data_IF_271420755570
#
_entry.id   IF_271420755570
#
_cell.length_a   1.000
_cell.length_b   1.000
_cell.length_c   1.000
_cell.angle_alpha   90.00
_cell.angle_beta   90.00
_cell.angle_gamma   90.00
#
_symmetry.space_group_name_H-M   'P 1'
#
loop_
_entity.id
_entity.type
_entity.pdbx_description
1 polymer ?
#
# COMPACT_ATOMS: atom_id res chain seq x y z
N UNK A 1 14.82 0.90 12.73
CA UNK A 1 13.06 1.21 13.18
C UNK A 1 12.79 0.64 11.74
N UNK A 2 11.61 -0.14 11.67
CA UNK A 2 11.43 -0.45 10.35
C UNK A 2 10.09 0.57 9.69
N UNK A 3 10.86 1.80 8.65
CA UNK A 3 10.17 2.86 8.41
C UNK A 3 9.99 2.56 7.18
N UNK A 4 8.45 2.91 6.38
CA UNK A 4 7.82 2.67 5.03
C UNK A 4 6.47 1.03 5.46
N UNK A 5 6.58 0.71 6.40
CA UNK A 5 5.97 -0.50 5.95
C UNK A 5 4.77 -0.70 5.35
N UNK A 6 4.74 -1.85 4.55
CA UNK A 6 3.46 -1.83 2.96
C UNK A 6 1.84 -2.59 4.40
N UNK A 7 2.23 -2.91 5.48
CA UNK A 7 1.37 -3.92 6.34
C UNK A 7 1.00 -2.80 7.42
N UNK A 8 0.09 -1.81 8.13
CA UNK A 8 0.37 -0.88 9.05
C UNK A 8 -0.16 -2.04 10.61
N UNK A 9 -0.45 -2.82 10.45
CA UNK A 9 -0.69 -3.98 11.79
C UNK A 9 0.62 -4.73 11.99
N UNK A 10 1.98 -4.27 11.23
CA UNK A 10 2.83 -4.87 11.46
C UNK A 10 3.72 -3.71 12.34
N UNK A 11 3.37 -3.02 12.77
CA UNK A 11 3.73 -1.75 13.80
C UNK A 11 3.80 -2.31 14.91
N UNK A 12 5.13 -2.81 15.71
CA UNK A 12 5.26 -2.66 16.96
C UNK A 12 4.14 -1.79 18.06
N UNK A 13 3.91 -1.04 17.84
CA UNK A 13 3.13 0.04 18.74
C UNK A 13 2.27 0.64 17.62
N UNK A 14 1.15 0.47 17.72
CA UNK A 14 -0.15 0.66 16.68
C UNK A 14 -0.88 2.16 17.49
N UNK A 15 -0.39 2.81 17.74
CA UNK A 15 -0.67 4.64 18.27
C UNK A 15 -0.65 5.48 17.13
N UNK A 16 -1.57 6.48 17.08
CA UNK A 16 -1.67 7.60 16.23
C UNK A 16 -0.41 8.36 15.62
N UNK A 17 0.22 8.16 16.25
CA UNK A 17 1.61 9.05 15.77
C UNK A 17 2.45 8.03 14.68
N UNK A 18 2.80 6.72 15.55
CA UNK A 18 3.38 5.84 14.52
C UNK A 18 2.44 5.50 13.39
N UNK A 19 1.50 5.23 13.11
CA UNK A 19 0.67 5.42 11.97
C UNK A 19 0.89 6.40 10.87
N UNK A 20 0.85 7.90 11.64
CA UNK A 20 0.97 9.65 10.90
C UNK A 20 1.86 9.29 9.90
N UNK A 21 3.41 8.81 10.90
CA UNK A 21 4.62 8.83 10.12
C UNK A 21 4.66 7.77 9.71
N UNK A 22 4.82 6.96 9.92
CA UNK A 22 4.63 5.60 8.52
C UNK A 22 3.88 6.02 7.11
N UNK A 23 2.87 6.67 7.29
CA UNK A 23 1.91 6.88 5.75
C UNK A 23 3.05 8.15 5.24
N UNK A 24 3.14 9.46 6.19
CA UNK A 24 3.59 10.39 5.85
C UNK A 24 5.09 9.59 5.25
N UNK A 25 5.92 8.91 5.64
CA UNK A 25 7.27 8.24 5.26
C UNK A 25 6.59 7.46 3.24
N UNK A 26 6.10 6.78 3.73
CA UNK A 26 5.41 5.89 2.23
C UNK A 26 4.86 7.12 1.45
N UNK A 27 4.02 7.81 1.85
CA UNK A 27 3.56 8.89 0.89
C UNK A 27 5.00 10.02 0.08
N UNK A 28 6.21 10.02 1.02
CA UNK A 28 6.99 10.90 0.45
C UNK A 28 7.94 9.78 -0.38
N UNK A 29 7.95 8.69 -0.24
CA UNK A 29 8.37 7.93 -0.98
C UNK A 29 7.88 7.59 -2.42
N UNK A 30 6.45 8.10 -2.43
CA UNK A 30 5.66 8.33 -3.85
C UNK A 30 5.01 6.72 -3.39
N UNK A 31 4.51 6.31 -2.59
CA UNK A 31 3.78 4.93 -2.45
C UNK A 31 2.56 5.61 -1.81
N UNK A 32 1.83 5.41 -2.18
CA UNK A 32 0.33 6.21 -2.13
C UNK A 32 -0.78 5.18 -1.53
N UNK A 33 -0.38 3.90 -1.83
CA UNK A 33 -1.25 2.61 -0.88
C UNK A 33 -0.30 1.86 0.22
N UNK A 34 -1.18 1.90 1.12
CA UNK A 34 -0.41 1.03 2.63
C UNK A 34 -1.56 0.10 3.06
N UNK A 35 -1.52 -0.92 3.12
CA UNK A 35 -2.30 -1.76 3.97
C UNK A 35 -2.68 -1.47 5.55
N UNK A 36 -3.70 -1.57 5.99
CA UNK A 36 -3.98 -1.55 6.87
C UNK A 36 -4.90 -3.27 7.60
N UNK A 37 -4.25 -3.87 7.86
CA UNK A 37 -4.80 -5.22 7.33
C UNK A 37 -5.97 -6.18 6.58
N UNK A 38 -7.06 -5.75 6.27
CA UNK A 38 -8.01 -5.87 5.87
C UNK A 38 -7.95 -4.80 4.66
N UNK A 39 -8.23 -3.58 5.29
CA UNK A 39 -8.20 -2.66 4.49
C UNK A 39 -6.90 -2.05 3.74
N UNK A 40 -7.57 -1.28 2.70
CA UNK A 40 -6.22 -0.65 1.59
C UNK A 40 -6.74 0.93 2.08
N UNK A 41 -5.48 1.57 2.37
CA UNK A 41 -5.66 3.57 2.81
C UNK A 41 -5.04 3.68 1.30
N UNK A 42 -5.60 4.64 0.48
CA UNK A 42 -4.92 5.42 -0.74
C UNK A 42 -4.99 6.83 -0.12
N UNK A 43 -3.36 7.57 -0.52
CA UNK A 43 -3.98 8.90 -0.13
C UNK A 43 -3.87 9.43 -1.66
N UNK A 44 -4.15 10.50 -1.62
CA UNK A 44 -4.04 11.29 -3.38
C UNK A 44 -3.36 12.09 -3.48
N UNK A 45 -2.14 11.88 -4.16
CA UNK A 45 -1.17 12.00 -4.80
C UNK A 45 -1.06 13.87 -5.27
N UNK A 46 -2.37 14.12 -6.16
CA UNK A 46 -2.91 15.09 -6.73
C UNK A 46 -1.73 15.30 -7.57
N UNK A 47 -1.06 14.21 -8.34
CA UNK A 47 -0.84 14.32 -9.38
C UNK A 47 -0.99 12.86 -10.66
N UNK A 48 -0.05 12.73 -11.88
CA UNK A 48 -0.25 11.50 -12.01
C UNK A 48 0.78 10.97 -11.77
N UNK A 49 0.15 9.81 -11.74
CA UNK A 49 1.23 8.25 -11.37
C UNK A 49 1.30 7.60 -12.19
N UNK A 50 2.54 6.35 -12.38
CA UNK A 50 3.12 5.47 -13.48
C UNK A 50 2.13 4.15 -13.02
N UNK A 51 1.39 3.93 -11.66
CA UNK A 51 1.36 2.63 -10.90
C UNK A 51 -0.05 1.78 -11.67
N UNK A 52 -0.51 2.65 -12.54
CA UNK A 52 -1.98 1.87 -13.54
C UNK A 52 -1.53 1.70 -14.83
N UNK A 53 -0.06 1.01 -15.13
CA UNK A 53 0.20 0.75 -16.27
C UNK A 53 -0.54 -0.41 -16.84
N UNK A 54 -0.45 -1.35 -18.20
CA UNK A 54 -0.60 -2.61 -18.26
C UNK A 54 -0.20 -3.31 -17.63
N UNK A 55 1.54 -3.06 -17.36
CA UNK A 55 2.67 -3.93 -16.83
C UNK A 55 2.63 -4.61 -15.51
N UNK A 56 1.72 -3.48 -14.59
CA UNK A 56 1.38 -3.00 -13.40
C UNK A 56 0.24 -4.54 -13.17
N UNK A 57 -0.98 -3.87 -13.64
CA UNK A 57 -1.85 -4.94 -13.95
C UNK A 57 -1.66 -6.27 -14.15
N UNK A 58 -1.04 -6.96 -14.94
CA UNK A 58 -0.13 -8.20 -15.71
C UNK A 58 0.15 -8.55 -14.08
N UNK A 59 1.27 -8.33 -13.50
CA UNK A 59 2.11 -7.93 -12.77
C UNK A 59 1.60 -8.80 -11.08
N UNK A 60 0.05 -8.06 -11.20
CA UNK A 60 -0.82 -8.38 -10.03
C UNK A 60 -1.52 -9.45 -10.20
N UNK A 61 -2.11 -9.72 -11.84
CA UNK A 61 -2.94 -11.05 -12.31
C UNK A 61 -2.44 -12.32 -11.28
N UNK A 62 -3.11 -13.27 -10.36
CA UNK A 62 -2.62 -14.60 -10.03
C UNK A 62 -1.80 -14.46 -8.97
N UNK A 63 -1.50 -13.13 -8.30
CA UNK A 63 -1.28 -12.98 -7.36
C UNK A 63 -1.59 -13.07 -5.97
N UNK A 64 -1.53 -13.32 -5.02
CA UNK A 64 -2.28 -12.43 -3.35
C UNK A 64 -1.83 -11.95 -2.95
N UNK A 65 -2.63 -11.00 -2.25
CA UNK A 65 -2.72 -10.55 -1.35
C UNK A 65 -1.23 -10.96 -0.76
N UNK A 66 -0.20 -9.41 -0.33
CA UNK A 66 1.33 -9.59 0.37
C UNK A 66 1.93 -10.05 -0.26
N UNK A 67 1.74 -11.05 -1.69
CA UNK A 67 2.89 -11.64 -1.96
C UNK A 67 3.80 -10.22 -3.03
N UNK A 68 2.69 -8.95 -3.09
CA UNK A 68 3.88 -7.76 -3.89
C UNK A 68 3.22 -6.12 -3.00
N UNK A 69 3.92 -5.88 -3.25
CA UNK A 69 3.41 -4.07 -2.30
C UNK A 69 1.66 -3.84 -2.36
N UNK A 70 1.55 -3.23 -1.24
CA UNK A 70 -0.05 -2.57 -1.82
C UNK A 70 -0.74 -2.01 -2.74
N UNK A 71 -1.17 -2.36 -3.43
CA UNK A 71 -1.89 -1.92 -4.31
C UNK A 71 -3.51 -1.93 -4.38
N UNK A 72 -4.01 -1.60 -5.27
CA UNK A 72 -5.73 -1.56 -5.77
C UNK A 72 -5.92 -3.24 -6.28
N UNK A 73 -5.00 -3.11 -7.24
CA UNK A 73 -5.37 -4.58 -7.82
C UNK A 73 -4.87 -5.78 -6.81
N UNK A 74 -4.28 -6.09 -6.14
CA UNK A 74 -4.00 -6.94 -5.31
C UNK A 74 -5.30 -7.08 -4.50
N UNK A 75 -6.46 -5.89 -4.00
CA UNK A 75 -7.49 -6.29 -3.30
C UNK A 75 -8.60 -6.50 -4.59
N UNK A 76 -8.37 -6.17 -5.52
CA UNK A 76 -9.34 -6.19 -6.92
C UNK A 76 -9.43 -8.15 -7.16
N UNK A 77 -7.96 -8.88 -7.46
CA UNK A 77 -7.45 -10.06 -7.40
C UNK A 77 -8.10 -11.07 -6.56
N UNK A 78 -8.06 -10.53 -5.45
CA UNK A 78 -8.33 -11.32 -3.89
C UNK A 78 -9.49 -11.05 -3.44
N UNK A 79 -10.63 -10.24 -4.84
CA UNK A 79 -12.25 -10.21 -4.46
C UNK A 79 -12.74 -10.88 -5.90
N UNK A 80 -11.95 -11.03 -6.64
CA UNK A 80 -12.23 -11.97 -8.02
C UNK A 80 -12.51 -13.43 -7.49
#
# INVERSE_FOLDING_TARGET
MLEGIDDLTNLSYLHEPAVLHNIRTRYAQHNIYTYSGIVLIALNPFERVAVYSHDVVQAYSGKKRGDLEPHLFAIAEDAY
#
